data_IF_413564813634
#
_entry.id   IF_413564813634
#
_cell.length_a   1.000
_cell.length_b   1.000
_cell.length_c   1.000
_cell.angle_alpha   90.00
_cell.angle_beta   90.00
_cell.angle_gamma   90.00
#
_symmetry.space_group_name_H-M   'P 1'
#
loop_
_entity.id
_entity.type
_entity.pdbx_description
1 polymer ?
#
# COMPACT_ATOMS: atom_id res chain seq x y z
N UNK A 1 -23.50 -6.32 7.68
CA UNK A 1 -22.83 -6.80 6.15
C UNK A 1 -23.50 -8.06 6.13
N UNK A 2 -24.66 -8.26 5.33
CA UNK A 2 -25.08 -9.87 4.92
C UNK A 2 -25.04 -9.79 3.48
N UNK A 3 -24.56 -8.93 2.11
CA UNK A 3 -24.09 -9.16 1.14
C UNK A 3 -23.38 -10.10 0.66
N UNK A 4 -23.08 -11.36 0.38
CA UNK A 4 -21.95 -11.84 -0.44
C UNK A 4 -20.96 -11.07 -1.42
N UNK A 5 -21.56 -10.26 -2.07
CA UNK A 5 -20.96 -9.20 -3.03
C UNK A 5 -20.29 -7.91 -2.64
N UNK A 6 -20.55 -7.90 -1.27
CA UNK A 6 -19.92 -6.29 -0.82
C UNK A 6 -18.98 -7.02 -0.31
N UNK A 7 -19.04 -8.21 0.26
CA UNK A 7 -17.32 -8.61 1.41
C UNK A 7 -16.51 -9.37 0.04
N UNK A 8 -16.58 -9.81 -0.83
CA UNK A 8 -15.91 -10.07 -2.28
C UNK A 8 -15.37 -9.28 -2.31
N UNK A 9 -15.63 -7.02 -2.65
CA UNK A 9 -14.75 -6.86 -3.23
C UNK A 9 -13.84 -6.14 -1.74
N UNK A 10 -14.34 -5.96 -0.72
CA UNK A 10 -12.76 -5.98 0.47
C UNK A 10 -11.85 -7.12 0.30
N UNK A 11 -12.07 -8.39 0.14
CA UNK A 11 -11.16 -10.06 -0.04
C UNK A 11 -10.38 -9.74 -1.58
N UNK A 12 -10.94 -8.99 -2.47
CA UNK A 12 -10.06 -8.50 -3.67
C UNK A 12 -9.21 -7.47 -3.30
N UNK A 13 -9.20 -6.68 -2.57
CA UNK A 13 -8.82 -5.68 -2.12
C UNK A 13 -7.38 -5.73 -1.35
N UNK A 14 -7.69 -6.81 -0.75
CA UNK A 14 -6.56 -7.12 0.49
C UNK A 14 -5.68 -8.26 -0.35
N UNK A 15 -6.48 -9.00 -1.22
CA UNK A 15 -5.25 -9.71 -2.09
C UNK A 15 -4.62 -8.87 -3.45
N UNK A 16 -4.81 -7.79 -3.58
CA UNK A 16 -4.07 -6.87 -4.42
C UNK A 16 -3.12 -6.04 -3.09
N UNK A 17 -3.30 -5.94 -1.93
CA UNK A 17 -2.61 -5.20 -0.77
C UNK A 17 -1.74 -6.42 -0.63
N UNK A 18 -1.87 -7.84 -0.94
CA UNK A 18 -0.82 -9.05 -0.48
C UNK A 18 -0.06 -9.23 -1.43
N UNK A 19 -0.35 -9.20 -2.76
CA UNK A 19 -0.04 -9.41 -4.48
C UNK A 19 1.34 -8.06 -4.41
N UNK A 20 0.48 -6.84 -4.12
CA UNK A 20 1.98 -5.73 -3.98
C UNK A 20 2.69 -5.85 -2.99
N UNK A 21 2.68 -6.57 -1.75
CA UNK A 21 3.71 -6.85 -0.82
C UNK A 21 4.57 -7.87 -1.39
N UNK A 22 4.15 -9.05 -1.93
CA UNK A 22 4.77 -9.96 -2.72
C UNK A 22 5.97 -9.61 -3.40
N UNK A 23 6.11 -8.59 -4.05
CA UNK A 23 7.22 -7.79 -4.82
C UNK A 23 8.27 -7.23 -3.66
N UNK A 24 8.20 -7.10 -2.65
CA UNK A 24 9.30 -6.81 -1.73
C UNK A 24 9.62 -7.96 -1.75
N UNK A 25 9.03 -9.37 -1.58
CA UNK A 25 9.86 -10.48 -0.69
C UNK A 25 10.45 -11.26 -1.77
N UNK A 26 9.94 -11.35 -3.27
CA UNK A 26 9.97 -12.05 -3.99
C UNK A 26 11.22 -11.79 -5.20
N UNK A 27 11.15 -10.50 -5.30
CA UNK A 27 11.99 -9.59 -6.26
C UNK A 27 13.16 -9.19 -5.87
N UNK A 28 14.18 -9.93 -6.06
CA UNK A 28 15.45 -9.62 -5.70
C UNK A 28 16.38 -8.02 -5.87
N UNK A 29 16.90 -7.57 -5.26
CA UNK A 29 17.40 -5.72 -5.48
C UNK A 29 18.62 -5.82 -6.58
N UNK A 30 19.13 -6.93 -6.96
CA UNK A 30 20.06 -6.63 -8.10
C UNK A 30 19.64 -6.77 -9.28
N UNK A 31 18.33 -6.76 -9.35
CA UNK A 31 17.50 -6.85 -10.70
C UNK A 31 16.97 -4.96 -10.82
N UNK A 32 17.86 -4.45 -11.85
CA UNK A 32 17.80 -3.28 -12.52
C UNK A 32 17.07 -3.07 -14.22
N UNK A 33 16.20 -2.18 -14.21
CA UNK A 33 15.89 -1.40 -15.62
C UNK A 33 16.98 -0.91 -16.29
N UNK A 34 17.52 -1.21 -17.23
CA UNK A 34 18.32 -0.10 -18.16
C UNK A 34 17.63 0.64 -19.25
N UNK A 35 17.36 1.61 -19.27
CA UNK A 35 16.43 2.24 -19.89
C UNK A 35 16.76 2.53 -21.56
N UNK A 36 18.18 2.74 -21.49
CA UNK A 36 19.21 3.16 -22.43
C UNK A 36 19.70 1.66 -23.20
N UNK A 37 20.27 0.78 -22.44
CA UNK A 37 21.13 -0.30 -23.29
C UNK A 37 22.26 -0.14 -22.87
N UNK A 38 23.01 0.89 -22.43
CA UNK A 38 24.50 1.22 -22.27
C UNK A 38 25.02 0.92 -20.96
N UNK A 39 24.05 0.46 -19.69
CA UNK A 39 24.65 0.45 -18.48
C UNK A 39 24.81 1.40 -17.69
N UNK A 40 24.35 3.07 -18.23
CA UNK A 40 24.44 4.34 -17.75
C UNK A 40 23.37 4.73 -16.86
N UNK A 41 22.32 4.59 -17.39
CA UNK A 41 20.60 4.96 -15.80
C UNK A 41 20.16 3.59 -15.95
N UNK A 42 20.53 2.88 -14.32
CA UNK A 42 20.36 1.37 -13.98
C UNK A 42 19.20 2.03 -12.61
N UNK A 43 18.22 2.04 -13.08
CA UNK A 43 16.48 1.89 -11.99
C UNK A 43 16.81 1.01 -11.45
N UNK A 44 15.82 0.49 -10.71
CA UNK A 44 15.53 -0.54 -9.37
C UNK A 44 14.45 -1.02 -9.42
N UNK A 45 14.26 -2.21 -10.41
CA UNK A 45 13.38 -2.70 -10.73
C UNK A 45 11.89 -2.67 -9.91
N UNK A 46 12.03 -3.04 -8.48
CA UNK A 46 11.63 -3.04 -7.44
C UNK A 46 11.25 -1.97 -6.57
N UNK A 47 11.55 -0.74 -6.98
CA UNK A 47 11.14 0.39 -6.65
C UNK A 47 10.32 0.89 -7.74
N UNK A 48 10.23 0.70 -8.93
CA UNK A 48 9.09 0.53 -10.40
C UNK A 48 7.85 0.17 -10.24
N UNK A 49 8.02 -1.50 -9.85
CA UNK A 49 7.14 -2.17 -9.53
C UNK A 49 6.43 -1.97 -8.49
N UNK A 50 7.28 -1.48 -7.88
CA UNK A 50 6.25 -0.66 -6.14
C UNK A 50 5.59 0.65 -6.40
N UNK A 51 5.73 1.28 -7.30
CA UNK A 51 5.09 2.55 -7.62
C UNK A 51 3.42 2.39 -8.51
N UNK A 52 4.53 1.51 -9.72
CA UNK A 52 3.02 0.63 -9.85
C UNK A 52 1.93 0.14 -9.92
N UNK A 53 2.59 -1.07 -8.81
CA UNK A 53 1.52 -1.76 -8.12
C UNK A 53 0.82 -1.02 -7.05
N UNK A 54 1.40 0.02 -6.38
CA UNK A 54 0.59 0.89 -5.71
C UNK A 54 -0.53 2.11 -6.41
N UNK A 55 -0.19 2.39 -7.71
CA UNK A 55 -0.93 2.67 -8.39
C UNK A 55 -1.97 2.04 -8.97
N UNK A 56 -1.94 0.43 -9.16
CA UNK A 56 -2.82 -0.37 -9.30
C UNK A 56 -3.54 -0.09 -8.11
N UNK A 57 -3.23 -0.74 -7.29
CA UNK A 57 -3.95 -0.68 -6.11
C UNK A 57 -5.00 0.62 -5.41
N UNK A 58 -4.37 2.22 -5.55
CA UNK A 58 -5.35 3.11 -5.60
C UNK A 58 -6.43 3.37 -6.86
N UNK A 59 -6.02 2.82 -7.65
CA UNK A 59 -6.81 2.65 -9.45
C UNK A 59 -7.93 1.78 -8.67
N UNK A 60 -7.87 0.95 -8.02
CA UNK A 60 -8.81 -0.24 -8.02
C UNK A 60 -9.55 0.20 -6.61
N UNK A 61 -9.37 0.71 -5.62
CA UNK A 61 -10.55 1.65 -4.85
C UNK A 61 -10.93 3.11 -5.26
N UNK A 62 -10.01 3.61 -6.18
CA UNK A 62 -11.03 4.93 -7.06
C UNK A 62 -12.55 4.45 -7.73
N UNK A 63 -11.97 3.36 -8.68
CA UNK A 63 -13.25 2.54 -9.44
C UNK A 63 -14.05 1.56 -8.91
N UNK A 64 -13.94 1.44 -8.23
CA UNK A 64 -14.41 0.31 -6.97
C UNK A 64 -15.96 1.59 -6.49
N UNK A 65 -16.82 0.48 -7.33
CA UNK A 65 -18.43 0.77 -7.32
C UNK A 65 -18.75 -0.02 -5.89
N UNK A 66 -19.28 0.62 -4.03
CA UNK A 66 -19.22 -0.61 -3.58
C UNK A 66 -20.15 0.51 -2.30
N UNK A 67 -20.65 0.43 -1.32
CA UNK A 67 -21.01 1.10 -0.63
C UNK A 67 -20.11 1.68 -0.22
N UNK A 68 -20.43 3.05 0.47
CA UNK A 68 -19.48 3.70 1.07
C UNK A 68 -18.74 3.05 2.48
N UNK A 69 -19.90 2.62 3.56
CA UNK A 69 -19.14 1.53 4.23
C UNK A 69 -17.82 0.44 3.95
N UNK A 70 -18.66 -0.36 2.80
CA UNK A 70 -17.29 -1.21 2.23
C UNK A 70 -16.29 -0.80 1.28
N UNK A 71 -16.06 0.53 0.69
CA UNK A 71 -15.15 1.65 0.40
C UNK A 71 -14.26 1.48 1.33
N UNK A 72 -14.60 2.16 2.33
CA UNK A 72 -14.34 3.01 3.68
C UNK A 72 -13.12 1.68 4.24
N UNK A 73 -13.71 0.59 4.71
CA UNK A 73 -13.11 -0.80 5.04
C UNK A 73 -12.22 -1.59 4.39
N UNK A 74 -12.38 -1.32 3.32
CA UNK A 74 -11.61 -2.25 1.70
C UNK A 74 -10.24 -1.04 2.11
N UNK A 75 -10.32 -0.03 1.67
CA UNK A 75 -9.64 1.57 1.96
C UNK A 75 -8.72 1.34 3.10
N UNK A 76 -9.30 1.00 4.27
CA UNK A 76 -8.64 0.86 4.68
C UNK A 76 -7.74 -0.02 5.62
N UNK A 77 -8.09 -1.50 5.48
CA UNK A 77 -7.55 -2.52 5.82
C UNK A 77 -6.35 -2.84 4.28
N UNK A 78 -6.57 -2.15 3.41
CA UNK A 78 -5.43 -2.21 2.69
C UNK A 78 -4.27 -1.78 2.72
N UNK A 79 -4.58 -0.37 2.89
CA UNK A 79 -3.81 1.21 3.31
C UNK A 79 -2.93 0.79 4.57
N UNK A 80 -3.53 -0.45 5.81
CA UNK A 80 -2.50 -1.29 6.96
C UNK A 80 -2.04 -1.77 6.46
N UNK A 81 -2.65 -2.70 5.23
CA UNK A 81 -1.06 -3.79 4.87
C UNK A 81 0.05 -3.06 4.01
N UNK A 82 -0.31 -2.22 3.15
CA UNK A 82 0.14 -1.11 2.38
C UNK A 82 1.70 -0.72 3.26
N UNK A 83 0.96 -0.12 4.32
CA UNK A 83 2.21 0.69 5.31
C UNK A 83 2.67 -0.28 6.38
N UNK A 84 2.36 -1.14 6.85
CA UNK A 84 3.18 -2.17 7.33
C UNK A 84 3.87 -2.78 6.62
N UNK A 85 3.71 -3.01 4.98
CA UNK A 85 4.99 -3.77 4.13
C UNK A 85 5.94 -2.66 3.85
N UNK A 86 5.61 -1.30 3.88
CA UNK A 86 6.37 -0.25 3.96
C UNK A 86 7.37 -0.39 5.12
N UNK A 87 6.44 -0.64 6.29
CA UNK A 87 7.27 -0.70 7.90
C UNK A 87 8.57 -2.05 7.81
N UNK A 88 8.24 -2.80 7.22
CA UNK A 88 8.98 -4.33 7.20
C UNK A 88 10.19 -4.25 6.33
N UNK A 89 9.61 -3.98 5.07
CA UNK A 89 10.95 -3.98 3.96
C UNK A 89 11.44 -2.88 3.48
N UNK A 90 11.28 -1.95 3.97
CA UNK A 90 12.35 -0.47 3.87
C UNK A 90 13.23 -0.47 4.83
N UNK A 91 14.21 -0.44 4.65
CA UNK A 91 15.51 -0.21 5.24
C UNK A 91 15.46 1.36 5.86
N UNK A 92 15.03 1.71 6.90
CA UNK A 92 14.57 2.87 7.63
C UNK A 92 16.13 2.79 8.85
N UNK A 93 17.00 1.61 8.99
CA UNK A 93 17.97 1.43 9.94
C UNK A 93 19.54 1.57 9.46
N UNK A 94 19.59 1.45 7.95
CA UNK A 94 21.03 1.36 7.32
C UNK A 94 21.21 2.37 7.61
N UNK A 95 22.92 2.66 8.42
CA UNK A 95 23.73 3.46 8.05
C UNK A 95 23.69 4.55 6.92
N UNK A 96 23.65 3.35 6.02
CA UNK A 96 24.14 3.75 4.41
C UNK A 96 22.92 4.87 3.60
N UNK A 97 22.04 4.16 4.21
CA UNK A 97 20.62 5.25 3.96
C UNK A 97 20.42 6.93 4.26
N UNK A 98 21.02 8.00 3.25
CA UNK A 98 21.22 8.75 3.75
C UNK A 98 20.01 9.89 3.61
N UNK A 99 18.83 8.90 2.98
CA UNK A 99 17.40 9.70 3.24
C UNK A 99 16.82 8.83 4.46
N UNK A 100 17.18 8.17 4.86
CA UNK A 100 16.59 7.81 6.05
C UNK A 100 15.63 8.54 6.77
N UNK A 101 15.87 9.79 7.62
CA UNK A 101 15.10 10.37 7.79
C UNK A 101 13.75 10.74 7.14
N UNK A 102 13.91 11.29 5.97
CA UNK A 102 12.61 11.51 5.22
C UNK A 102 12.01 10.48 5.10
N UNK A 103 12.22 9.14 4.77
CA UNK A 103 11.45 7.95 4.62
C UNK A 103 10.91 7.65 6.03
N UNK A 104 11.49 8.15 7.18
CA UNK A 104 11.24 7.61 8.09
C UNK A 104 9.55 8.28 8.63
N UNK A 105 9.71 10.31 8.55
CA UNK A 105 8.52 11.07 8.39
C UNK A 105 7.11 10.27 7.00
N UNK A 106 7.71 9.83 6.42
CA UNK A 106 6.47 9.27 5.15
C UNK A 106 5.91 8.36 6.16
N UNK A 107 6.84 7.23 6.47
CA UNK A 107 5.70 6.29 7.53
C UNK A 107 5.72 6.53 8.36
N UNK A 108 5.99 7.77 9.09
CA UNK A 108 4.85 7.77 10.47
C UNK A 108 3.79 8.88 10.01
N UNK A 109 3.84 9.72 8.62
CA UNK A 109 2.49 10.17 8.05
C UNK A 109 1.59 9.22 7.65
N UNK A 110 2.48 7.74 7.04
CA UNK A 110 0.98 6.77 6.59
C UNK A 110 0.77 6.35 7.72
N UNK A 111 1.18 5.92 9.05
CA UNK A 111 0.59 5.47 10.29
C UNK A 111 -0.13 6.63 11.04
N UNK A 112 -0.41 7.71 10.82
CA UNK A 112 -0.82 8.80 11.11
C UNK A 112 -2.81 7.94 10.18
N UNK A 113 -2.16 8.23 9.00
CA UNK A 113 -3.54 7.93 7.63
C UNK A 113 -4.48 7.39 7.97
N UNK A 114 -3.80 5.79 8.74
CA UNK A 114 -4.14 4.58 8.85
C UNK A 114 -4.47 4.79 10.33
N UNK A 115 -4.20 5.39 11.10
CA UNK A 115 -5.14 5.79 12.20
C UNK A 115 -6.52 6.62 12.14
N UNK A 116 -6.39 7.61 11.39
CA UNK A 116 -7.13 8.20 11.12
C UNK A 116 -8.35 7.51 10.52
N UNK A 117 -8.26 6.85 9.40
CA UNK A 117 -9.19 6.35 8.70
C UNK A 117 -9.37 4.56 9.58
N UNK A 118 -9.13 4.37 10.92
CA UNK A 118 -9.51 3.39 11.52
C UNK A 118 -10.53 3.97 12.33
N UNK A 119 -10.12 5.51 13.07
CA UNK A 119 -10.92 6.23 13.75
C UNK A 119 -12.51 6.68 13.40
N UNK A 120 -11.92 7.13 12.07
CA UNK A 120 -13.57 7.93 11.12
C UNK A 120 -14.04 6.28 10.55
N UNK A 121 -14.04 5.41 10.71
CA UNK A 121 -14.53 4.16 10.12
C UNK A 121 -15.55 4.11 11.75
N UNK A 122 -14.99 3.31 12.73
CA UNK A 122 -15.59 3.32 13.91
C UNK A 122 -16.14 4.74 14.37
N UNK A 123 -16.19 5.60 14.00
CA UNK A 123 -17.01 6.72 14.12
C UNK A 123 -18.11 7.15 13.37
N UNK A 124 -18.41 6.50 12.49
CA UNK A 124 -19.58 6.78 11.56
C UNK A 124 -20.26 5.44 12.10
N UNK A 125 -20.04 4.60 12.54
CA UNK A 125 -21.24 3.22 12.77
C UNK A 125 -21.41 3.87 13.65
N UNK A 126 -20.87 4.84 15.10
CA UNK A 126 -21.44 5.14 16.26
C UNK A 126 -22.69 5.68 16.29
N UNK A 127 -22.78 6.97 15.30
CA UNK A 127 -23.61 8.07 14.87
C UNK A 127 -25.12 7.18 14.55
N UNK A 128 -24.86 6.04 14.09
CA UNK A 128 -26.04 5.03 13.48
C UNK A 128 -26.71 4.39 14.26
N UNK A 129 -25.98 3.81 15.69
CA UNK A 129 -26.92 3.18 16.56
C UNK A 129 -27.32 4.49 17.98
#
# INVERSE_FOLDING_TARGET
MNNPLEIRKVVVGIVLAILWMCIFIFLKDSLVIDWAGDGSNLTPLKLVLGVIGLIVVACYHLFLNARPETKKLSATVTLTIVWLSLILFYPFKDPNNTNGGAVGFFALIGGLAVVVLWVRFFSDDLIVA
#
